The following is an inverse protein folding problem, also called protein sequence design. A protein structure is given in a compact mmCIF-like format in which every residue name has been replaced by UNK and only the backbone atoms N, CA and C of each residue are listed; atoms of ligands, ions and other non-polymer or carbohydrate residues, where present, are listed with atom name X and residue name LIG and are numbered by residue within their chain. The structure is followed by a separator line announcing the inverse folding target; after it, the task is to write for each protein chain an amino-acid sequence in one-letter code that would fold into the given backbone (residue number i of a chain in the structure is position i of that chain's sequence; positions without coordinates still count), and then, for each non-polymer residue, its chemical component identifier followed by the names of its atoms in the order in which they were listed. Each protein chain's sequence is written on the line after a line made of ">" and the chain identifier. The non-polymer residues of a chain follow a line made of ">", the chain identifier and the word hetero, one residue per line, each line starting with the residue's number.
data_IF_400845373559
#
_entry.id   IF_400845373559
#
_cell.length_a   1.000
_cell.length_b   1.000
_cell.length_c   1.000
_cell.angle_alpha   90.00
_cell.angle_beta   90.00
_cell.angle_gamma   90.00
#
_symmetry.space_group_name_H-M   'P 1'
#
loop_
_entity.id
_entity.type
_entity.pdbx_description
1 polymer ?
#
# COMPACT_ATOMS: atom_id res chain seq x y z
N UNK A 1 -17.58 15.52 -4.44
CA UNK A 1 -15.33 14.75 -4.98
C UNK A 1 -15.15 14.68 -3.73
N UNK A 2 -14.52 13.97 -3.62
CA UNK A 2 -13.92 13.12 -1.93
C UNK A 2 -12.88 14.51 -1.70
N UNK A 3 -13.27 14.23 -0.06
CA UNK A 3 -11.92 15.24 0.89
C UNK A 3 -11.37 14.06 0.80
N UNK A 4 -9.57 14.38 -0.08
CA UNK A 4 -8.54 13.78 -0.17
C UNK A 4 -7.77 13.69 0.94
N UNK A 5 -7.98 15.14 2.25
CA UNK A 5 -7.43 14.55 3.43
C UNK A 5 -8.31 13.63 4.38
N UNK A 6 -9.74 13.87 4.35
CA UNK A 6 -10.31 13.15 5.36
C UNK A 6 -10.64 11.23 4.85
N UNK A 7 -10.58 11.69 3.58
CA UNK A 7 -11.06 9.78 2.76
C UNK A 7 -9.62 9.49 3.25
N UNK A 8 -8.86 9.90 3.80
CA UNK A 8 -7.90 8.38 3.61
C UNK A 8 -8.13 7.02 4.14
N UNK A 9 -7.18 5.83 3.56
CA UNK A 9 -7.76 4.37 4.25
C UNK A 9 -7.50 4.21 5.63
N UNK A 10 -6.71 4.89 6.15
CA UNK A 10 -6.54 5.18 7.83
C UNK A 10 -7.71 5.61 8.48
N UNK A 11 -8.36 6.62 7.71
CA UNK A 11 -9.72 7.49 8.48
C UNK A 11 -10.90 6.67 8.25
N UNK A 12 -11.32 5.71 6.75
CA UNK A 12 -12.45 5.04 6.46
C UNK A 12 -12.44 4.31 6.76
N UNK A 13 -11.21 2.98 6.70
CA UNK A 13 -10.93 1.36 7.10
C UNK A 13 -9.63 1.35 7.87
N UNK A 14 -9.45 2.00 9.12
CA UNK A 14 -8.32 1.36 10.26
C UNK A 14 -8.08 0.21 10.12
N UNK A 15 -8.83 -0.37 9.59
CA UNK A 15 -8.31 -2.36 10.33
C UNK A 15 -7.44 -2.76 9.07
N UNK A 16 -7.89 -2.38 7.72
CA UNK A 16 -7.19 -2.41 6.50
C UNK A 16 -5.84 -1.93 6.68
N UNK A 17 -6.27 -0.84 6.89
CA UNK A 17 -5.10 0.21 7.15
C UNK A 17 -3.91 -0.93 8.07
N UNK A 18 -4.52 -1.23 9.23
CA UNK A 18 -3.35 -1.61 10.18
C UNK A 18 -3.19 -2.67 9.55
N UNK A 19 -3.37 -3.29 8.82
CA UNK A 19 -3.11 -4.91 7.92
C UNK A 19 -1.99 -4.52 7.33
N UNK A 20 -2.21 -3.32 6.30
CA UNK A 20 -1.19 -2.79 5.36
C UNK A 20 0.09 -2.82 6.02
N UNK A 21 -0.35 -1.89 6.91
CA UNK A 21 1.15 -1.52 7.80
C UNK A 21 2.14 -2.74 8.64
N UNK A 22 0.98 -3.58 8.71
CA UNK A 22 1.97 -4.57 9.56
C UNK A 22 2.58 -5.35 8.68
N UNK A 23 1.80 -6.00 7.18
CA UNK A 23 2.52 -6.70 6.27
C UNK A 23 4.16 -5.77 5.62
N UNK A 24 3.65 -4.11 5.72
CA UNK A 24 4.82 -3.78 5.60
C UNK A 24 5.82 -4.27 6.19
N UNK A 25 5.41 -4.06 7.22
CA UNK A 25 7.01 -4.18 8.79
C UNK A 25 7.27 -5.94 8.58
N UNK A 26 6.53 -6.73 7.83
CA UNK A 26 7.11 -8.36 7.90
C UNK A 26 7.79 -8.69 6.74
N UNK A 27 7.45 -7.70 5.36
CA UNK A 27 8.43 -7.37 4.75
C UNK A 27 10.12 -7.30 4.40
N UNK A 28 10.01 -5.92 5.14
CA UNK A 28 10.97 -5.25 6.12
C UNK A 28 11.52 -6.14 7.26
N UNK A 29 11.24 -6.98 7.99
CA UNK A 29 11.91 -7.66 8.51
C UNK A 29 12.86 -8.99 8.41
N UNK A 30 11.75 -9.47 6.99
CA UNK A 30 11.88 -10.73 6.96
C UNK A 30 13.72 -10.74 5.45
N UNK A 31 14.47 -11.66 5.26
CA UNK A 31 14.94 -11.44 4.45
C UNK A 31 14.38 -12.60 2.86
N UNK A 32 13.82 -11.58 2.49
CA UNK A 32 12.64 -12.28 0.69
C UNK A 32 14.09 -13.14 -0.09
N UNK A 33 13.43 -14.83 0.40
CA UNK A 33 14.46 -15.86 -0.88
C UNK A 33 13.77 -15.96 -2.14
N UNK A 34 12.53 -16.09 -2.17
CA UNK A 34 11.79 -16.44 -2.84
C UNK A 34 11.58 -16.11 -4.67
N UNK A 35 12.56 -16.47 -5.14
CA UNK A 35 13.34 -15.60 -6.91
C UNK A 35 12.02 -15.07 -7.51
N UNK A 36 10.79 -15.50 -7.30
CA UNK A 36 9.89 -15.03 -7.80
C UNK A 36 8.95 -13.63 -7.33
N UNK A 37 9.04 -13.05 -6.27
CA UNK A 37 9.09 -12.02 -5.45
C UNK A 37 9.91 -11.33 -5.84
N UNK A 38 9.34 -9.17 -5.73
CA UNK A 38 10.26 -8.48 -6.20
C UNK A 38 9.38 -7.02 -5.14
N UNK A 39 10.24 -6.20 -4.76
CA UNK A 39 10.42 -4.94 -4.12
C UNK A 39 9.41 -4.15 -5.55
N UNK A 40 8.39 -3.18 -5.79
CA UNK A 40 8.22 -2.78 -7.25
C UNK A 40 8.63 -1.45 -6.18
N UNK A 41 8.98 -0.42 -7.72
CA UNK A 41 9.58 0.93 -7.14
C UNK A 41 8.12 1.86 -6.79
N UNK A 42 8.41 3.15 -5.77
CA UNK A 42 7.13 3.97 -5.78
C UNK A 42 6.55 4.83 -6.90
N UNK A 43 7.20 4.93 -8.10
CA UNK A 43 6.51 5.48 -9.40
C UNK A 43 5.63 4.51 -9.47
N UNK A 44 6.01 3.22 -9.34
CA UNK A 44 4.96 2.28 -10.33
C UNK A 44 3.38 2.17 -9.23
N UNK A 45 4.32 1.96 -7.81
CA UNK A 45 3.06 1.96 -6.92
C UNK A 45 1.56 3.69 -7.09
N UNK A 46 2.30 4.73 -7.08
CA UNK A 46 1.76 6.15 -7.49
C UNK A 46 0.97 5.70 -8.76
N UNK A 47 1.22 5.18 -9.71
CA UNK A 47 0.94 4.68 -11.06
C UNK A 47 -0.76 4.12 -10.88
N UNK A 48 -0.29 2.80 -10.24
CA UNK A 48 -1.66 1.91 -9.50
C UNK A 48 -2.59 2.86 -8.94
N UNK A 49 -2.13 3.59 -7.96
CA UNK A 49 -3.56 4.64 -7.48
C UNK A 49 -3.75 5.43 -8.20
N UNK A 50 -3.58 6.06 -9.29
CA UNK A 50 -4.01 7.18 -10.07
C UNK A 50 -4.89 6.84 -10.62
N UNK A 51 -5.78 8.19 -11.44
CA UNK A 51 -7.70 8.04 -11.98
C UNK A 51 -7.44 7.20 -13.05
N UNK A 52 -6.55 6.08 -13.41
CA UNK A 52 -6.70 5.03 -14.46
C UNK A 52 -7.60 4.06 -14.09
N UNK A 53 -7.94 4.09 -12.91
CA UNK A 53 -8.82 2.95 -12.07
C UNK A 53 -10.59 3.46 -12.15
N UNK A 54 -10.57 4.74 -13.05
CA UNK A 54 -11.85 5.06 -13.09
C UNK A 54 -12.74 4.58 -14.19
#
# INVERSE_FOLDING_TARGET
>A
MFDRIQSTLANVDPEIWAAVQAENRRQEEHIELIASENYTSPAVMQAQGSQLTN
#
